data_IF_483265303614
#
_entry.id   IF_483265303614
#
_cell.length_a   1.000
_cell.length_b   1.000
_cell.length_c   1.000
_cell.angle_alpha   90.00
_cell.angle_beta   90.00
_cell.angle_gamma   90.00
#
_symmetry.space_group_name_H-M   'P 1'
#
loop_
_entity.id
_entity.type
_entity.pdbx_description
1 polymer ?
#
# COMPACT_ATOMS: atom_id res chain seq x y z
N UNK A 1 -8.32 9.41 9.45
CA UNK A 1 -8.35 7.92 10.33
C UNK A 1 -6.99 7.99 10.87
N UNK A 2 -6.33 9.35 12.10
CA UNK A 2 -5.30 8.87 12.17
C UNK A 2 -5.06 8.70 13.72
N UNK A 3 -6.47 8.93 14.39
CA UNK A 3 -6.11 8.72 16.14
C UNK A 3 -5.86 7.47 16.45
N UNK A 4 -5.99 6.54 15.92
CA UNK A 4 -5.56 5.48 16.42
C UNK A 4 -3.78 5.12 16.38
N UNK A 5 -3.23 5.56 15.47
CA UNK A 5 -2.14 5.82 15.51
C UNK A 5 -1.56 6.63 15.88
N UNK A 6 -1.58 7.82 16.10
CA UNK A 6 -1.24 9.15 17.10
C UNK A 6 -2.00 9.28 18.49
N UNK A 7 -2.73 8.11 18.95
CA UNK A 7 -2.80 7.23 20.21
C UNK A 7 -1.47 6.21 20.88
N UNK A 8 -0.37 5.85 20.32
CA UNK A 8 0.31 4.97 20.26
C UNK A 8 1.42 5.42 21.12
N UNK A 9 2.12 5.34 22.09
CA UNK A 9 3.25 6.46 22.77
C UNK A 9 4.10 6.06 21.67
N UNK A 10 4.93 7.30 21.30
CA UNK A 10 5.93 8.03 20.48
C UNK A 10 7.10 6.98 20.21
N UNK A 11 7.64 5.98 21.41
CA UNK A 11 9.07 5.54 21.77
C UNK A 11 8.28 4.17 21.04
N UNK A 12 6.68 3.63 21.04
CA UNK A 12 6.17 2.31 20.60
C UNK A 12 5.86 2.46 19.04
N UNK A 13 5.35 3.50 18.22
CA UNK A 13 5.16 4.18 17.56
C UNK A 13 5.63 3.83 16.26
N UNK A 14 5.55 2.96 14.98
CA UNK A 14 5.99 3.05 13.79
C UNK A 14 6.39 4.27 12.83
N UNK A 15 6.81 4.42 12.06
CA UNK A 15 7.12 5.32 10.67
C UNK A 15 5.18 5.17 10.07
N UNK A 16 4.90 6.35 10.10
CA UNK A 16 3.14 6.53 9.64
C UNK A 16 3.21 7.73 8.66
N UNK A 17 2.43 7.33 7.64
CA UNK A 17 2.51 7.61 6.14
C UNK A 17 1.27 8.16 5.98
N UNK A 18 0.94 8.98 5.19
CA UNK A 18 -0.82 9.11 5.06
C UNK A 18 -0.70 9.76 3.70
N UNK A 19 -1.25 8.76 2.80
CA UNK A 19 -2.01 8.75 1.47
C UNK A 19 -3.20 9.01 0.54
N UNK A 20 -3.99 10.33 0.18
CA UNK A 20 -4.92 10.27 -0.08
C UNK A 20 -5.47 9.19 -1.12
N UNK A 21 -4.71 8.90 -1.92
CA UNK A 21 -5.17 8.33 -2.82
C UNK A 21 -4.85 6.51 -2.62
N UNK A 22 -6.09 5.56 -2.75
CA UNK A 22 -5.87 4.01 -1.98
C UNK A 22 -4.40 3.37 -3.04
N UNK A 23 -4.33 3.59 -4.13
CA UNK A 23 -3.49 3.40 -5.05
C UNK A 23 -2.35 3.32 -4.78
N UNK A 24 -1.88 4.43 -5.20
CA UNK A 24 -0.94 5.27 -4.56
C UNK A 24 -0.39 4.77 -2.85
N UNK A 25 -1.53 4.76 -2.04
CA UNK A 25 -0.41 3.84 -0.51
C UNK A 25 0.02 3.01 -0.35
N UNK A 26 -0.91 1.50 -1.25
CA UNK A 26 -0.09 -0.01 -2.12
C UNK A 26 0.84 0.44 -2.27
N UNK A 27 0.70 1.34 -3.86
CA UNK A 27 2.25 1.21 -4.35
C UNK A 27 3.13 1.53 -3.54
N UNK A 28 3.47 2.72 -2.61
CA UNK A 28 4.36 3.53 -1.57
C UNK A 28 4.98 1.96 -0.54
N UNK A 29 3.89 1.01 -0.14
CA UNK A 29 4.05 0.22 0.97
C UNK A 29 4.84 -0.61 0.01
N UNK A 30 4.51 -1.36 -1.09
CA UNK A 30 5.33 -2.14 -1.66
C UNK A 30 6.86 -1.82 -2.38
N UNK A 31 6.69 -0.46 -2.59
CA UNK A 31 8.23 -0.19 -2.99
C UNK A 31 8.87 -0.20 -1.80
N UNK A 32 8.30 0.18 -0.77
CA UNK A 32 9.40 0.67 0.30
C UNK A 32 10.05 -1.06 0.95
N UNK A 33 9.37 -2.04 1.12
CA UNK A 33 9.42 -3.65 1.18
C UNK A 33 10.63 -3.95 0.56
N UNK A 34 11.54 -4.63 1.40
CA UNK A 34 12.57 -5.29 1.34
C UNK A 34 12.23 -6.77 1.23
N UNK A 35 13.46 -7.46 0.81
CA UNK A 35 13.02 -9.16 1.24
C UNK A 35 12.97 -9.84 2.40
N UNK A 36 11.91 -10.06 2.50
CA UNK A 36 11.81 -11.08 3.98
C UNK A 36 10.92 -10.07 4.98
N UNK A 37 10.13 -8.72 3.99
CA UNK A 37 8.99 -7.73 5.04
C UNK A 37 8.30 -8.56 4.16
N UNK A 38 6.82 -8.05 5.36
CA UNK A 38 5.48 -8.46 4.71
C UNK A 38 4.55 -7.29 4.73
N UNK A 39 4.35 -6.92 3.86
CA UNK A 39 3.04 -6.11 3.32
C UNK A 39 1.45 -6.54 3.94
N UNK A 40 1.02 -5.86 4.59
CA UNK A 40 -0.97 -6.27 5.22
C UNK A 40 -1.75 -5.06 4.66
N UNK A 41 -2.42 -5.54 3.77
CA UNK A 41 -3.86 -4.49 2.80
C UNK A 41 -4.74 -5.14 3.71
N UNK A 42 -5.20 -4.00 4.97
CA UNK A 42 -6.49 -4.39 5.59
C UNK A 42 -7.85 -3.13 5.54
N UNK A 43 -8.79 -3.68 6.01
CA UNK A 43 -9.84 -2.61 6.05
C UNK A 43 -10.74 -2.64 5.26
N UNK A 44 -10.50 -3.32 4.26
CA UNK A 44 -11.37 -3.86 3.15
C UNK A 44 -11.99 -4.95 2.71
N UNK A 45 -11.22 -6.03 3.17
CA UNK A 45 -11.49 -7.49 2.64
C UNK A 45 -12.00 -7.90 1.00
N UNK A 46 -12.85 -8.69 0.86
CA UNK A 46 -13.07 -9.01 -0.24
C UNK A 46 -14.22 -7.76 -1.36
N UNK A 47 -14.21 -6.52 -0.91
CA UNK A 47 -15.14 -5.63 -1.60
C UNK A 47 -15.10 -5.40 -2.49
N UNK A 48 -15.10 -4.66 -3.81
CA UNK A 48 -14.71 -4.49 -5.31
C UNK A 48 -14.73 -2.96 -5.57
N UNK A 49 -15.19 -2.28 -4.45
CA UNK A 49 -16.05 -0.99 -4.97
C UNK A 49 -15.30 0.00 -3.79
N UNK A 50 -14.59 1.23 -4.22
CA UNK A 50 -14.40 2.54 -3.47
C UNK A 50 -15.54 3.39 -3.85
N UNK A 51 -16.22 3.76 -2.40
CA UNK A 51 -16.81 4.41 -2.11
C UNK A 51 -16.63 5.92 -1.77
N UNK A 52 -15.89 6.91 -3.35
CA UNK A 52 -16.25 8.47 -2.75
C UNK A 52 -16.88 9.35 -2.95
N UNK A 53 -17.41 9.97 -1.89
CA UNK A 53 -18.31 10.89 -1.86
C UNK A 53 -19.98 10.72 -2.63
N UNK A 54 -20.27 9.27 -2.62
CA UNK A 54 -21.38 8.18 -2.38
C UNK A 54 -21.56 8.37 -3.94
N UNK A 55 -20.62 8.08 -4.75
CA UNK A 55 -19.74 7.39 -5.76
C UNK A 55 -19.10 5.79 -5.98
N UNK A 56 -19.65 5.00 -5.61
CA UNK A 56 -18.72 3.93 -6.20
C UNK A 56 -17.31 3.32 -7.39
N UNK A 57 -16.91 3.54 -7.01
CA UNK A 57 -15.86 3.47 -8.24
C UNK A 57 -15.42 1.87 -7.77
N UNK A 58 -15.16 1.17 -9.51
CA UNK A 58 -14.52 -0.20 -9.60
C UNK A 58 -12.98 -0.25 -8.81
N UNK A 59 -12.91 -0.96 -7.66
CA UNK A 59 -11.67 -0.72 -6.99
C UNK A 59 -11.39 -2.12 -6.16
N UNK A 60 -10.11 -2.91 -6.34
CA UNK A 60 -9.82 -4.48 -5.71
C UNK A 60 -8.28 -4.28 -5.26
N UNK A 61 -8.41 -4.49 -4.20
CA UNK A 61 -6.90 -4.07 -3.62
C UNK A 61 -5.59 -5.56 -3.69
N UNK A 62 -6.29 -6.71 -4.43
CA UNK A 62 -5.53 -7.53 -4.48
C UNK A 62 -5.39 -7.07 -5.79
N UNK A 63 -6.14 -6.84 -7.15
CA UNK A 63 -5.49 -6.44 -8.59
C UNK A 63 -4.46 -5.61 -8.54
N UNK A 64 -4.92 -4.19 -7.52
CA UNK A 64 -3.75 -3.15 -7.36
C UNK A 64 -2.58 -3.66 -6.66
N UNK A 65 -2.94 -4.39 -5.58
CA UNK A 65 -0.98 -4.93 -4.92
C UNK A 65 -0.41 -5.76 -5.77
N UNK A 66 -1.31 -6.20 -6.61
CA UNK A 66 -0.62 -7.81 -7.78
C UNK A 66 0.21 -6.54 -8.65
N UNK A 67 -0.48 -5.99 -9.26
CA UNK A 67 0.43 -4.80 -10.00
C UNK A 67 1.33 -4.05 -9.83
N UNK A 68 1.30 -3.36 -8.28
CA UNK A 68 2.10 -3.07 -7.82
C UNK A 68 3.62 -3.69 -7.72
N UNK A 69 3.54 -5.08 -6.88
CA UNK A 69 4.34 -6.00 -6.82
C UNK A 69 4.97 -6.11 -8.09
N UNK A 70 4.32 -6.68 -9.20
CA UNK A 70 4.86 -6.82 -10.58
C UNK A 70 5.88 -5.75 -10.95
N UNK A 71 5.28 -4.51 -10.68
CA UNK A 71 6.02 -3.30 -11.31
C UNK A 71 7.36 -2.95 -10.42
N UNK A 72 7.28 -3.02 -9.10
CA UNK A 72 8.50 -3.54 -8.10
C UNK A 72 9.48 -4.51 -8.74
N UNK A 73 9.07 -6.02 -8.99
CA UNK A 73 9.61 -6.84 -9.59
C UNK A 73 10.83 -6.56 -11.18
N UNK A 74 9.86 -6.42 -12.05
CA UNK A 74 10.10 -5.68 -12.95
C UNK A 74 11.17 -4.79 -12.96
N UNK A 75 11.32 -3.56 -12.35
CA UNK A 75 11.97 -2.67 -12.00
C UNK A 75 12.74 -2.56 -11.45
N UNK A 76 13.65 -4.11 -10.34
CA UNK A 76 14.32 -4.38 -9.87
C UNK A 76 15.28 -5.23 -10.62
N UNK A 77 14.74 -5.91 -11.17
CA UNK A 77 15.36 -6.56 -12.15
C UNK A 77 15.94 -6.08 -13.13
N UNK A 78 15.38 -4.67 -13.90
CA UNK A 78 16.09 -3.81 -14.85
C UNK A 78 17.31 -3.07 -14.23
N UNK A 79 16.84 -2.63 -12.77
CA UNK A 79 18.26 -2.17 -11.63
C UNK A 79 19.56 -2.78 -12.01
N UNK A 80 19.36 -3.77 -12.00
CA UNK A 80 20.09 -5.08 -11.47
C UNK A 80 21.37 -5.33 -13.01
N UNK A 81 20.66 -4.82 -13.93
CA UNK A 81 21.48 -4.96 -15.31
C UNK A 81 22.37 -3.37 -15.71
N UNK A 82 22.31 -2.70 -15.17
CA UNK A 82 22.91 -1.51 -15.41
C UNK A 82 24.34 -1.34 -14.46
N UNK A 83 24.30 -2.34 -13.35
CA UNK A 83 26.22 -1.90 -12.79
C UNK A 83 26.93 -2.98 -13.28
#
# INVERSE_FOLDING_TARGET
MLAGAAEVPIHERGDVMVYEDRAEAIAAAVARAEAGDTVLVAGKGHEQGQDIAGVVRAFDDRQVLRAAIERAVGGAAAKKNQG
#
